data_IF_083313743957
#
_entry.id   IF_083313743957
#
_cell.length_a   1.000
_cell.length_b   1.000
_cell.length_c   1.000
_cell.angle_alpha   90.00
_cell.angle_beta   90.00
_cell.angle_gamma   90.00
#
_symmetry.space_group_name_H-M   'P 1'
#
loop_
_entity.id
_entity.type
_entity.pdbx_description
1 polymer ?
#
# COMPACT_ATOMS: atom_id res chain seq x y z
N UNK A 1 18.28 14.48 -4.96
CA UNK A 1 16.79 14.66 -5.15
C UNK A 1 16.12 13.86 -4.66
N UNK A 2 15.13 14.51 -4.29
CA UNK A 2 14.21 13.84 -3.17
C UNK A 2 13.07 13.24 -4.33
N UNK A 3 13.01 11.62 -4.73
CA UNK A 3 11.95 11.25 -5.55
C UNK A 3 11.15 10.76 -5.08
N UNK A 4 9.70 11.03 -5.32
CA UNK A 4 8.67 10.03 -5.46
C UNK A 4 7.78 9.51 -5.93
N UNK A 5 7.13 8.60 -5.94
CA UNK A 5 6.34 7.22 -6.52
C UNK A 5 5.01 7.83 -6.56
N UNK A 6 4.35 7.28 -7.52
CA UNK A 6 2.60 7.19 -7.39
C UNK A 6 2.42 6.20 -8.00
N UNK A 7 2.21 5.25 -7.70
CA UNK A 7 1.04 4.22 -8.12
C UNK A 7 -0.67 4.15 -7.74
N UNK A 8 -1.18 4.30 -9.10
CA UNK A 8 -2.69 4.01 -8.68
C UNK A 8 -2.86 2.44 -8.19
N UNK A 9 -4.39 2.96 -7.94
CA UNK A 9 -4.95 0.98 -7.94
C UNK A 9 -4.75 0.36 -8.69
N UNK A 10 -5.21 0.54 -9.98
CA UNK A 10 -4.59 -0.58 -11.10
C UNK A 10 -3.17 -0.49 -11.31
N UNK A 11 -2.40 0.36 -11.21
CA UNK A 11 -0.93 -0.38 -11.24
C UNK A 11 -0.36 -0.90 -9.74
N UNK A 12 -1.17 -0.87 -8.91
CA UNK A 12 -0.92 -1.27 -7.73
C UNK A 12 -1.12 -3.33 -7.59
N UNK A 13 -2.96 -3.20 -8.22
CA UNK A 13 -2.97 -4.52 -8.60
C UNK A 13 -2.42 -4.83 -9.83
N UNK A 14 -2.24 -4.59 -10.91
CA UNK A 14 -1.58 -5.22 -12.08
C UNK A 14 -0.07 -5.46 -12.20
N UNK A 15 0.83 -4.53 -11.21
CA UNK A 15 2.03 -4.20 -11.35
C UNK A 15 2.89 -4.84 -10.28
N UNK A 16 2.10 -4.31 -9.00
CA UNK A 16 2.96 -4.36 -7.58
C UNK A 16 2.73 -5.46 -6.82
N UNK A 17 1.46 -6.21 -6.60
CA UNK A 17 0.34 -7.22 -5.79
C UNK A 17 1.41 -8.47 -5.77
N UNK A 18 1.98 -9.00 -5.16
CA UNK A 18 2.54 -9.95 -5.13
C UNK A 18 4.14 -10.17 -6.11
N UNK A 19 3.97 -9.01 -6.14
CA UNK A 19 5.73 -9.15 -7.64
C UNK A 19 6.53 -8.78 -7.39
N UNK A 20 7.68 -8.03 -7.59
CA UNK A 20 8.87 -7.41 -7.52
C UNK A 20 9.11 -6.21 -6.38
N UNK A 21 9.71 -6.06 -5.62
CA UNK A 21 10.10 -5.08 -4.90
C UNK A 21 10.22 -3.85 -5.50
N UNK A 22 9.59 -2.89 -5.02
CA UNK A 22 9.22 -1.60 -5.96
C UNK A 22 10.37 -0.49 -5.20
N UNK A 23 10.82 0.38 -5.94
CA UNK A 23 11.78 1.38 -5.16
C UNK A 23 12.08 1.98 -3.74
N UNK A 24 13.49 2.05 -4.04
CA UNK A 24 13.82 2.67 -2.33
C UNK A 24 13.30 3.53 -1.87
N UNK A 25 12.30 4.12 -0.89
CA UNK A 25 11.94 4.89 -0.23
C UNK A 25 12.13 4.90 1.08
N UNK A 26 12.18 5.46 1.52
CA UNK A 26 12.03 5.83 3.37
C UNK A 26 10.69 5.45 4.02
N UNK A 27 9.24 6.49 3.31
CA UNK A 27 8.85 6.24 3.46
C UNK A 27 7.52 5.86 2.17
N UNK A 28 6.47 5.08 2.97
CA UNK A 28 5.37 4.76 2.01
C UNK A 28 3.99 5.12 2.57
N UNK A 29 3.49 5.89 1.78
CA UNK A 29 2.13 6.39 1.85
C UNK A 29 1.15 5.61 1.69
N UNK A 30 -0.48 5.34 1.95
CA UNK A 30 -1.58 5.03 1.42
C UNK A 30 -2.76 5.98 1.79
N UNK A 31 -3.33 6.51 0.31
CA UNK A 31 -4.62 7.54 0.62
C UNK A 31 -5.82 7.12 -0.50
N UNK A 32 -6.79 7.09 0.30
CA UNK A 32 -7.95 6.35 -0.21
C UNK A 32 -8.79 7.74 -0.63
N UNK A 33 -10.04 7.51 -1.75
CA UNK A 33 -11.31 8.46 -1.77
C UNK A 33 -11.92 8.98 -0.58
N UNK A 34 -12.48 9.87 -0.74
CA UNK A 34 -13.44 10.17 0.84
C UNK A 34 -14.48 9.37 0.36
N UNK A 35 -15.19 8.86 1.73
CA UNK A 35 -16.17 7.56 1.70
C UNK A 35 -15.57 6.34 2.21
N UNK A 36 -14.39 5.82 2.12
CA UNK A 36 -13.82 4.77 2.38
C UNK A 36 -13.13 4.34 3.60
N UNK A 37 -14.01 3.63 4.41
CA UNK A 37 -14.04 3.50 5.47
C UNK A 37 -12.42 2.48 5.73
N UNK A 38 -11.40 2.42 6.03
CA UNK A 38 -10.44 1.36 6.11
C UNK A 38 -10.68 0.86 7.10
N UNK A 39 -11.31 0.97 8.63
CA UNK A 39 -11.79 0.17 9.71
C UNK A 39 -12.88 -0.96 9.19
N UNK A 40 -13.82 -0.40 8.40
CA UNK A 40 -14.67 -1.74 7.83
C UNK A 40 -14.56 -2.67 6.14
N UNK A 41 -13.33 -1.62 5.54
CA UNK A 41 -12.90 -2.55 4.15
C UNK A 41 -12.54 -3.60 4.39
N UNK A 42 -12.72 -4.51 4.30
CA UNK A 42 -12.17 -5.82 4.03
C UNK A 42 -10.96 -6.43 3.75
N UNK A 43 -10.71 -6.25 2.66
CA UNK A 43 -9.61 -5.65 1.36
C UNK A 43 -8.57 -5.35 1.57
N UNK A 44 -8.74 -4.27 2.49
CA UNK A 44 -7.54 -3.22 3.06
C UNK A 44 -6.91 -3.63 3.77
N UNK A 45 -7.79 -4.90 4.81
CA UNK A 45 -6.67 -5.64 6.19
C UNK A 45 -5.61 -6.97 5.00
N UNK A 46 -6.88 -7.09 3.79
CA UNK A 46 -5.86 -8.65 3.13
C UNK A 46 -4.48 -7.76 2.64
N UNK A 47 -4.20 -7.14 2.50
CA UNK A 47 -3.10 -6.51 1.46
C UNK A 47 -2.45 -5.20 2.37
N UNK A 48 -0.87 -5.68 2.12
CA UNK A 48 0.48 -5.12 3.34
C UNK A 48 1.02 -4.72 2.22
N UNK A 49 1.78 -3.64 3.08
CA UNK A 49 3.13 -2.65 2.68
C UNK A 49 3.73 -3.63 3.54
N UNK A 50 5.16 -4.16 2.42
CA UNK A 50 6.24 -4.89 3.38
C UNK A 50 7.79 -4.34 2.88
N UNK A 51 8.56 -4.14 4.60
CA UNK A 51 10.09 -3.48 3.75
C UNK A 51 11.01 -4.07 3.59
N UNK A 52 11.78 -4.30 2.73
CA UNK A 52 13.15 -5.11 1.92
C UNK A 52 12.94 -6.05 3.03
N UNK A 53 12.97 -6.30 4.32
CA UNK A 53 13.40 -7.63 5.14
C UNK A 53 12.48 -8.57 5.37
N UNK A 54 11.18 -7.16 5.14
CA UNK A 54 9.93 -8.79 5.46
C UNK A 54 9.74 -8.58 6.89
N UNK A 55 10.44 -7.63 7.52
CA UNK A 55 10.14 -7.45 8.95
C UNK A 55 9.30 -7.15 9.41
N UNK A 56 8.99 -5.52 8.86
CA UNK A 56 8.02 -4.95 9.21
C UNK A 56 7.04 -4.96 7.62
N UNK A 57 5.99 -5.25 8.31
CA UNK A 57 5.07 -5.05 6.86
C UNK A 57 3.49 -4.75 8.16
N UNK A 58 2.49 -3.85 7.02
CA UNK A 58 1.43 -2.96 7.70
C UNK A 58 0.42 -2.93 6.24
N UNK A 59 -0.44 -3.57 6.89
CA UNK A 59 -2.13 -3.85 6.46
C UNK A 59 -2.22 -1.80 5.60
N UNK A 60 -3.13 -2.19 4.60
CA UNK A 60 -3.36 -0.62 4.06
C UNK A 60 -4.27 0.10 4.62
N UNK A 61 -5.19 -0.81 5.40
CA UNK A 61 -6.26 -0.45 6.58
C UNK A 61 -5.36 0.68 7.91
N UNK A 62 -4.23 -0.77 8.20
CA UNK A 62 -3.51 0.25 9.07
C UNK A 62 -2.59 1.65 8.86
N UNK A 63 -2.46 1.66 7.77
CA UNK A 63 -1.78 2.73 7.20
C UNK A 63 -2.25 3.81 6.99
N UNK A 64 -4.20 3.86 6.60
CA UNK A 64 -4.73 4.64 6.27
C UNK A 64 -4.69 5.61 7.76
N UNK A 65 -5.32 4.90 8.74
CA UNK A 65 -5.65 5.42 9.88
C UNK A 65 -4.68 5.60 11.09
N UNK A 66 -3.40 5.83 9.89
CA UNK A 66 -2.19 6.34 10.50
C UNK A 66 -2.28 8.39 10.47
N UNK A 67 -1.69 8.97 11.42
CA UNK A 67 -2.03 10.19 11.63
C UNK A 67 -1.66 11.12 10.18
N UNK A 68 -0.62 10.56 9.84
CA UNK A 68 0.03 10.96 8.42
C UNK A 68 -0.42 10.11 7.17
N UNK A 69 -1.42 9.48 7.32
CA UNK A 69 -1.61 7.82 5.81
C UNK A 69 -0.56 7.86 5.70
N UNK A 70 1.04 7.59 6.07
CA UNK A 70 2.49 7.01 6.00
C UNK A 70 3.06 6.16 7.11
N UNK A 71 3.96 5.14 6.87
CA UNK A 71 4.58 4.40 7.37
C UNK A 71 6.43 4.65 7.32
N UNK A 72 7.29 4.54 7.89
CA UNK A 72 8.37 4.55 8.04
C UNK A 72 9.26 2.79 8.26
N UNK A 73 10.02 2.78 6.84
CA UNK A 73 11.42 1.88 6.59
C UNK A 73 11.86 1.62 5.63
N UNK A 74 12.63 0.08 5.59
CA UNK A 74 14.10 0.41 4.81
C UNK A 74 13.18 0.26 3.60
N UNK A 75 13.19 0.63 2.43
CA UNK A 75 12.59 0.25 0.91
C UNK A 75 14.03 -0.73 0.13
N UNK A 76 13.73 -1.51 -1.03
CA UNK A 76 12.15 -1.06 -1.31
C UNK A 76 11.40 -2.12 -1.07
N UNK A 77 10.15 -1.65 -1.23
CA UNK A 77 8.75 -2.11 -0.37
C UNK A 77 8.32 -3.22 -1.58
N UNK A 78 7.11 -3.68 -0.93
CA UNK A 78 6.36 -5.08 -1.66
C UNK A 78 5.07 -4.79 -1.29
N UNK A 79 4.28 -4.85 -2.17
CA UNK A 79 2.60 -5.13 -1.77
C UNK A 79 2.04 -6.24 -1.65
N UNK A 80 2.07 -6.82 -1.38
CA UNK A 80 1.59 -8.72 -0.81
C UNK A 80 -0.13 -8.55 -0.58
N UNK A 81 -0.18 -9.32 -0.98
CA UNK A 81 -1.90 -9.72 -0.21
C UNK A 81 -2.35 -11.63 -0.43
N UNK A 82 -2.62 -12.31 0.35
CA UNK A 82 -2.81 -13.10 0.53
C UNK A 82 -4.06 -13.73 -0.19
N UNK A 83 -5.09 -12.78 -0.53
CA UNK A 83 -6.06 -12.62 -1.55
C UNK A 83 -6.11 -11.35 -2.33
N UNK A 84 -5.31 -11.61 -3.70
CA UNK A 84 -5.21 -10.60 -4.47
C UNK A 84 -6.28 -10.06 -5.44
N UNK A 85 -6.90 -11.14 -5.64
CA UNK A 85 -8.45 -10.82 -6.45
C UNK A 85 -9.54 -10.05 -5.33
N UNK A 86 -9.25 -9.72 -4.37
CA UNK A 86 -10.04 -9.06 -3.22
C UNK A 86 -9.67 -7.40 -3.55
N UNK A 87 -8.50 -7.21 -4.03
CA UNK A 87 -8.73 -5.86 -4.32
C UNK A 87 -9.26 -4.95 -4.91
N UNK A 88 -10.28 -4.16 -4.75
CA UNK A 88 -11.27 -3.46 -5.68
C UNK A 88 -10.53 -1.66 -6.13
N UNK A 89 -10.49 -1.64 -7.23
CA UNK A 89 -10.10 -0.59 -7.92
C UNK A 89 -11.01 -0.18 -8.49
N UNK A 90 -12.31 -0.46 -8.20
CA UNK A 90 -13.92 0.32 -8.34
C UNK A 90 -13.61 1.61 -7.61
N UNK A 91 -12.66 1.73 -6.63
CA UNK A 91 -12.43 2.75 -5.83
C UNK A 91 -10.99 3.62 -5.80
N UNK A 92 -10.77 4.79 -5.53
CA UNK A 92 -9.58 5.26 -5.71
C UNK A 92 -8.72 4.91 -4.59
N UNK A 93 -7.65 4.09 -4.68
CA UNK A 93 -6.20 4.14 -3.93
C UNK A 93 -4.78 4.36 -4.75
N UNK A 94 -4.50 5.37 -4.03
CA UNK A 94 -2.79 5.59 -4.10
C UNK A 94 -1.87 4.93 -3.21
N UNK A 95 -0.95 4.65 -3.65
CA UNK A 95 0.57 4.73 -2.92
C UNK A 95 1.57 5.42 -3.47
N UNK A 96 2.33 6.57 -2.26
CA UNK A 96 3.49 6.96 -2.46
C UNK A 96 4.22 6.75 -1.67
#
# INVERSE_FOLDING_TARGET
>A
GVSSFVFSCEEIQTRLLNTQRFESTVFACVFFEEGLDPSTSSFLHDIYLQDQDGKKSYSFASVAVSPTGCVRGEGPWTVISDHPSNMRCDKEIALI
#
